data_IF_680280523945
#
_entry.id   IF_680280523945
#
_cell.length_a   1.000
_cell.length_b   1.000
_cell.length_c   1.000
_cell.angle_alpha   90.00
_cell.angle_beta   90.00
_cell.angle_gamma   90.00
#
_symmetry.space_group_name_H-M   'P 1'
#
loop_
_entity.id
_entity.type
_entity.pdbx_description
1 polymer ?
#
# COMPACT_ATOMS: atom_id res chain seq x y z
N UNK A 1 30.46 -16.53 9.40
CA UNK A 1 30.19 -16.55 7.81
C UNK A 1 29.17 -16.67 7.46
N UNK A 2 27.77 -16.94 8.30
CA UNK A 2 26.63 -16.80 7.91
C UNK A 2 26.16 -14.90 8.46
N UNK A 3 26.65 -14.93 9.61
CA UNK A 3 26.00 -13.91 10.11
C UNK A 3 26.67 -12.35 9.06
N UNK A 4 27.52 -12.22 8.66
CA UNK A 4 28.29 -11.49 7.82
C UNK A 4 27.08 -11.30 6.97
N UNK A 5 26.93 -12.24 6.15
CA UNK A 5 25.77 -12.74 4.75
C UNK A 5 24.21 -11.98 5.42
N UNK A 6 23.95 -12.15 6.40
CA UNK A 6 22.67 -11.44 6.93
C UNK A 6 22.90 -9.91 7.29
N UNK A 7 23.81 -9.43 7.67
CA UNK A 7 23.92 -7.77 7.47
C UNK A 7 23.85 -7.05 6.30
N UNK A 8 24.71 -8.12 5.19
CA UNK A 8 24.65 -7.20 3.93
C UNK A 8 23.05 -7.62 3.09
N UNK A 9 22.05 -8.14 3.66
CA UNK A 9 20.86 -8.85 2.59
C UNK A 9 20.47 -7.63 2.88
N UNK A 10 19.86 -7.03 1.72
CA UNK A 10 18.69 -5.82 1.16
C UNK A 10 17.42 -6.43 2.28
N UNK A 11 17.11 -4.89 2.95
CA UNK A 11 15.99 -5.28 3.14
C UNK A 11 14.72 -5.60 2.25
N UNK A 12 14.29 -6.66 2.51
CA UNK A 12 13.22 -7.44 2.16
C UNK A 12 11.85 -6.47 2.23
N UNK A 13 10.93 -7.08 1.31
CA UNK A 13 9.62 -6.51 1.45
C UNK A 13 9.31 -7.08 2.80
N UNK A 14 8.10 -6.47 3.27
CA UNK A 14 7.50 -6.67 4.61
C UNK A 14 5.83 -6.46 3.94
N UNK A 15 5.33 -7.21 5.32
CA UNK A 15 3.92 -6.59 5.55
C UNK A 15 4.12 -5.36 6.59
N UNK A 16 2.87 -4.76 5.79
CA UNK A 16 2.26 -3.73 6.74
C UNK A 16 0.76 -3.84 6.63
N UNK A 17 0.32 -3.26 7.76
CA UNK A 17 -0.77 -2.69 7.91
C UNK A 17 -1.49 -1.58 8.31
N UNK A 18 -1.75 -1.19 6.99
CA UNK A 18 -3.10 0.49 7.07
C UNK A 18 -3.59 0.49 8.73
N UNK A 19 -3.06 1.81 9.21
CA UNK A 19 -3.68 2.22 10.07
C UNK A 19 -4.76 3.41 10.23
N UNK A 20 -5.03 4.05 8.62
CA UNK A 20 -5.21 5.13 8.26
C UNK A 20 -5.41 4.76 6.61
N UNK A 21 -5.87 6.15 5.81
CA UNK A 21 -5.80 6.17 3.95
C UNK A 21 -4.27 6.23 4.03
N UNK A 22 -3.70 7.12 5.04
CA UNK A 22 -1.63 7.40 4.53
C UNK A 22 -1.21 7.06 5.75
N UNK A 23 -1.68 6.45 7.05
CA UNK A 23 -0.74 6.14 7.64
C UNK A 23 -0.45 4.21 7.21
N UNK A 24 0.30 3.49 8.42
CA UNK A 24 1.02 2.44 8.26
C UNK A 24 1.72 1.89 9.28
N UNK A 25 1.36 0.54 10.06
CA UNK A 25 2.11 0.09 10.41
C UNK A 25 2.61 -1.07 10.11
N UNK A 26 4.24 -1.54 10.36
CA UNK A 26 5.23 -2.20 9.90
C UNK A 26 5.73 -2.60 11.14
N UNK A 27 5.35 -3.43 11.46
CA UNK A 27 6.22 -4.40 12.78
C UNK A 27 6.12 -3.47 13.94
N UNK A 28 5.11 -2.90 14.35
CA UNK A 28 5.15 -2.19 15.38
C UNK A 28 5.46 -0.43 15.11
N UNK A 29 6.51 -0.76 13.93
CA UNK A 29 6.73 0.79 13.45
C UNK A 29 5.53 1.56 12.76
N UNK A 30 5.55 2.92 13.16
CA UNK A 30 4.34 3.92 12.70
C UNK A 30 4.94 4.80 11.76
N UNK A 31 4.15 4.25 10.86
CA UNK A 31 4.23 5.57 9.51
C UNK A 31 3.43 6.07 9.51
N UNK A 32 3.42 7.65 8.89
CA UNK A 32 2.82 8.71 8.89
C UNK A 32 2.46 9.12 6.83
N UNK A 33 1.79 9.82 6.88
CA UNK A 33 1.57 10.50 5.08
C UNK A 33 3.23 10.80 4.97
N UNK A 34 4.26 12.02 5.33
CA UNK A 34 5.62 11.75 5.19
C UNK A 34 6.93 10.86 5.19
N UNK A 35 6.24 9.56 5.60
CA UNK A 35 7.03 8.38 5.76
C UNK A 35 6.52 7.85 4.27
N UNK A 36 5.93 7.65 3.86
CA UNK A 36 4.85 7.07 2.79
C UNK A 36 4.97 7.59 1.27
N UNK A 37 5.50 6.60 0.50
CA UNK A 37 5.03 6.78 -0.99
C UNK A 37 4.30 5.81 -2.11
N UNK A 38 3.10 6.04 -2.63
CA UNK A 38 2.26 4.99 -2.88
C UNK A 38 2.44 5.21 -4.37
N UNK A 39 1.70 4.34 -5.08
CA UNK A 39 1.31 4.23 -6.59
C UNK A 39 -0.01 5.03 -6.66
N UNK A 40 -0.51 5.67 -7.57
CA UNK A 40 -1.46 6.54 -7.44
C UNK A 40 -2.57 5.95 -7.51
N UNK A 41 -2.89 4.67 -7.68
CA UNK A 41 -4.45 3.66 -7.87
C UNK A 41 -4.28 3.79 -5.93
N UNK A 42 -3.53 3.21 -5.61
CA UNK A 42 -3.58 2.65 -4.16
C UNK A 42 -4.30 3.85 -3.34
N UNK A 43 -4.23 5.37 -3.45
CA UNK A 43 -4.60 6.59 -3.04
C UNK A 43 -6.03 7.09 -3.56
N UNK A 44 -6.26 6.85 -4.78
CA UNK A 44 -7.75 7.16 -5.81
C UNK A 44 -8.21 5.63 -5.96
N UNK A 45 -9.20 6.24 -5.96
CA UNK A 45 -10.58 5.34 -6.74
C UNK A 45 -10.74 5.45 -8.40
N UNK A 46 -10.18 3.60 -8.29
CA UNK A 46 -10.16 3.84 -9.80
C UNK A 46 -11.10 2.81 -10.40
N UNK A 47 -11.52 3.04 -11.59
CA UNK A 47 -12.84 2.47 -11.98
C UNK A 47 -12.26 1.25 -12.88
N UNK A 48 -12.83 0.05 -12.49
CA UNK A 48 -12.15 -1.43 -12.60
C UNK A 48 -13.17 -1.74 -14.08
N UNK A 49 -14.61 -1.45 -14.19
CA UNK A 49 -15.51 -1.62 -15.33
C UNK A 49 -16.78 -0.42 -14.95
N UNK A 50 -16.51 -0.05 -16.23
CA UNK A 50 -17.17 1.32 -16.54
C UNK A 50 -18.54 0.99 -17.39
N UNK A 51 -20.02 1.76 -16.13
CA UNK A 51 -21.28 1.04 -16.53
C UNK A 51 -22.21 2.23 -16.69
N UNK A 52 -21.63 3.50 -17.69
CA UNK A 52 -22.96 4.66 -17.86
C UNK A 52 -23.83 4.22 -18.35
N UNK A 53 -24.86 4.45 -17.41
CA UNK A 53 -26.36 4.78 -18.11
C UNK A 53 -26.79 5.57 -19.55
N UNK A 54 -27.41 5.23 -20.27
CA UNK A 54 -27.94 6.28 -20.92
C UNK A 54 -28.44 7.72 -20.73
N UNK A 55 -28.59 7.67 -19.44
CA UNK A 55 -29.16 8.19 -18.62
C UNK A 55 -28.35 9.33 -17.71
N UNK A 56 -27.30 9.10 -17.73
CA UNK A 56 -25.82 9.92 -17.21
C UNK A 56 -25.73 8.92 -15.55
N UNK A 57 -26.61 8.17 -15.68
CA UNK A 57 -26.18 7.34 -14.22
C UNK A 57 -24.98 6.46 -14.53
N UNK A 58 -24.19 6.89 -13.13
CA UNK A 58 -23.00 5.86 -13.09
C UNK A 58 -23.13 4.82 -12.10
N UNK A 59 -22.87 3.45 -12.46
CA UNK A 59 -22.97 1.93 -11.87
C UNK A 59 -21.60 1.29 -12.15
N UNK A 60 -20.59 2.27 -12.39
CA UNK A 60 -19.41 1.48 -12.82
C UNK A 60 -18.68 0.84 -11.49
N UNK A 61 -17.85 -0.12 -11.73
CA UNK A 61 -17.15 -0.56 -10.49
C UNK A 61 -16.02 -0.15 -10.24
N UNK A 62 -15.65 0.36 -9.21
CA UNK A 62 -14.22 0.82 -8.74
C UNK A 62 -13.22 -0.14 -7.35
N UNK A 63 -11.89 -0.03 -7.81
CA UNK A 63 -11.23 -0.42 -6.66
C UNK A 63 -11.11 1.18 -5.66
N UNK A 64 -11.40 0.48 -4.55
CA UNK A 64 -11.12 1.44 -3.62
C UNK A 64 -9.90 1.94 -3.05
N UNK A 65 -9.63 2.95 -2.37
CA UNK A 65 -8.11 3.61 -2.32
C UNK A 65 -7.97 2.67 -0.57
N UNK A 66 -6.71 2.60 -0.31
CA UNK A 66 -6.25 2.25 0.52
C UNK A 66 -7.08 2.59 1.94
N UNK A 67 -7.80 1.72 3.12
CA UNK A 67 -7.95 2.60 4.04
C UNK A 67 -7.78 1.91 4.94
N UNK A 68 -8.20 1.74 6.46
CA UNK A 68 -7.79 0.96 7.66
C UNK A 68 -8.12 -0.15 7.75
N UNK A 69 -7.38 -0.92 8.19
CA UNK A 69 -7.24 -2.48 8.21
C UNK A 69 -6.61 -3.51 6.93
N UNK A 70 -6.42 -2.56 5.87
CA UNK A 70 -5.83 -2.96 4.50
C UNK A 70 -4.35 -3.57 4.81
N UNK A 71 -3.80 -4.66 4.22
CA UNK A 71 -2.89 -5.32 4.36
C UNK A 71 -2.19 -4.78 2.97
N UNK A 72 -0.85 -4.66 3.28
CA UNK A 72 -0.11 -3.77 2.54
C UNK A 72 1.56 -4.47 2.19
N UNK A 73 2.25 -4.57 1.12
CA UNK A 73 3.73 -4.91 0.85
C UNK A 73 4.22 -3.20 1.10
N UNK A 74 5.29 -3.61 1.48
CA UNK A 74 6.11 -2.01 2.11
C UNK A 74 7.43 -2.44 1.61
N UNK A 75 8.07 -1.73 1.25
CA UNK A 75 9.40 -1.47 1.38
C UNK A 75 10.25 -0.32 1.84
N UNK A 76 11.57 -0.55 2.55
CA UNK A 76 12.45 0.21 2.87
C UNK A 76 12.89 1.59 1.74
N UNK A 77 13.15 2.31 1.39
CA UNK A 77 13.58 3.00 0.53
C UNK A 77 15.13 3.53 1.02
N UNK A 78 14.65 4.68 1.85
CA UNK A 78 15.70 5.14 3.09
C UNK A 78 15.75 5.03 4.22
N UNK A 79 16.58 5.33 5.27
CA UNK A 79 16.17 5.89 6.52
C UNK A 79 14.76 6.65 6.95
N UNK A 80 14.30 7.46 6.20
CA UNK A 80 12.91 7.99 6.56
C UNK A 80 11.92 7.75 5.23
N UNK A 81 12.01 6.93 4.53
CA UNK A 81 11.15 6.76 3.45
C UNK A 81 10.73 5.56 3.19
N UNK A 82 9.11 5.03 2.71
CA UNK A 82 9.32 3.71 2.64
C UNK A 82 8.18 3.71 1.41
N UNK A 83 8.14 2.68 0.70
CA UNK A 83 7.16 1.76 -0.17
C UNK A 83 5.92 2.00 0.00
N UNK A 84 4.78 2.03 -0.50
CA UNK A 84 3.76 1.11 -0.34
C UNK A 84 3.35 0.54 -1.61
N UNK A 85 3.82 -0.57 -2.09
CA UNK A 85 4.11 -1.04 -3.27
C UNK A 85 2.60 -1.91 -4.27
N UNK A 86 1.73 -2.39 -3.06
CA UNK A 86 0.38 -2.87 -3.55
C UNK A 86 -0.48 -3.45 -2.10
N UNK A 87 -1.71 -3.52 -2.32
CA UNK A 87 -2.39 -3.96 -1.33
C UNK A 87 -2.66 -5.27 -1.54
N UNK A 88 -2.60 -6.78 -0.46
CA UNK A 88 -2.36 -7.71 -0.30
C UNK A 88 -3.70 -7.82 -0.23
N UNK A 89 -4.50 -9.13 -0.76
CA UNK A 89 -5.72 -9.62 -0.81
C UNK A 89 -5.74 -11.31 -1.42
N UNK A 90 -6.39 -11.98 -0.01
CA UNK A 90 -6.73 -13.10 -0.05
C UNK A 90 -7.48 -14.26 -1.29
N UNK A 91 -7.37 -14.95 -1.99
CA UNK A 91 -8.14 -15.71 -2.30
C UNK A 91 -9.00 -16.81 -2.10
#
# INVERSE_FOLDING_TARGET
MQAEGERNNPIGMQLGVMTGSVTCDVDGLSLSAEDLLFSEHLINSVATEVKIKKDGSDNSEYLEPLKKGDLVAVMKMSDSRYFILEKMVKV
#
